data_IF_752900005172
#
_entry.id   IF_752900005172
#
_cell.length_a   1.000
_cell.length_b   1.000
_cell.length_c   1.000
_cell.angle_alpha   90.00
_cell.angle_beta   90.00
_cell.angle_gamma   90.00
#
_symmetry.space_group_name_H-M   'P 1'
#
loop_
_entity.id
_entity.type
_entity.pdbx_description
1 polymer ?
#
# COMPACT_ATOMS: atom_id res chain seq x y z
N UNK A 1 -0.24 6.56 -18.92
CA UNK A 1 -0.11 6.20 -17.83
C UNK A 1 -0.44 4.79 -17.73
N UNK A 2 0.22 4.06 -16.96
CA UNK A 2 0.19 2.47 -16.80
C UNK A 2 -0.02 2.18 -15.44
N UNK A 3 -0.61 0.85 -15.04
CA UNK A 3 -0.80 0.25 -13.93
C UNK A 3 0.39 -1.48 -13.91
N UNK A 4 0.64 -1.52 -13.15
CA UNK A 4 1.23 -2.95 -12.51
C UNK A 4 0.15 -3.80 -12.02
N UNK A 5 0.07 -5.24 -12.64
CA UNK A 5 -0.82 -6.33 -12.14
C UNK A 5 0.35 -7.07 -11.23
N UNK A 6 -0.27 -7.37 -10.19
CA UNK A 6 0.50 -8.26 -8.98
C UNK A 6 -0.05 -9.76 -8.95
N UNK A 7 0.31 -10.30 -9.77
CA UNK A 7 -0.64 -11.79 -9.09
C UNK A 7 0.20 -12.92 -8.00
N UNK A 8 -0.67 -12.47 -6.89
CA UNK A 8 -0.75 -13.42 -5.72
C UNK A 8 -0.99 -14.73 -5.43
N UNK A 9 -0.63 -15.38 -5.01
CA UNK A 9 -1.11 -16.85 -4.30
C UNK A 9 -1.10 -16.88 -2.90
N UNK A 10 -1.91 -17.44 -2.51
CA UNK A 10 -1.80 -17.49 -1.00
C UNK A 10 -2.01 -18.74 -0.69
N UNK A 11 -1.02 -19.21 0.05
CA UNK A 11 -1.51 -20.66 0.80
C UNK A 11 -2.77 -21.01 1.63
N UNK A 12 -3.15 -22.04 1.55
CA UNK A 12 -4.33 -22.08 2.06
C UNK A 12 -3.87 -22.04 3.80
N UNK A 13 -4.89 -21.16 4.36
CA UNK A 13 -4.68 -20.79 5.87
C UNK A 13 -5.56 -19.86 6.68
N UNK A 14 -5.09 -19.12 7.68
CA UNK A 14 -5.70 -17.71 8.25
C UNK A 14 -5.24 -16.75 7.27
N UNK A 15 -6.09 -16.18 7.06
CA UNK A 15 -5.99 -14.56 6.13
C UNK A 15 -4.94 -13.98 6.13
N UNK A 16 -4.34 -14.13 5.18
CA UNK A 16 -2.98 -12.92 4.81
C UNK A 16 -3.30 -11.56 5.15
N UNK A 17 -2.91 -10.66 5.54
CA UNK A 17 -2.80 -9.27 4.89
C UNK A 17 -1.61 -8.52 4.30
N UNK A 18 -1.62 -7.96 3.24
CA UNK A 18 -0.38 -7.50 2.23
C UNK A 18 -0.65 -6.26 2.11
N UNK A 19 0.16 -5.47 2.27
CA UNK A 19 0.83 -4.35 1.76
C UNK A 19 1.98 -3.94 0.55
N UNK A 20 1.79 -3.30 -0.02
CA UNK A 20 2.84 -3.33 -1.20
C UNK A 20 3.37 -0.93 -0.93
N UNK A 21 4.69 -1.39 -1.50
CA UNK A 21 5.44 0.12 -1.75
C UNK A 21 5.99 -0.34 -3.31
N UNK A 22 6.05 0.95 -3.58
CA UNK A 22 6.87 1.35 -5.08
C UNK A 22 8.32 2.27 -4.97
N UNK A 23 8.66 1.73 -5.82
CA UNK A 23 10.29 2.88 -5.87
C UNK A 23 10.43 3.11 -7.62
N UNK A 24 9.94 4.38 -8.58
CA UNK A 24 11.25 4.29 -9.48
C UNK A 24 12.58 4.76 -9.04
N UNK A 25 13.52 4.01 -10.03
CA UNK A 25 14.96 3.91 -9.97
C UNK A 25 15.73 3.76 -8.46
N UNK A 26 16.53 3.23 -8.85
CA UNK A 26 17.58 2.78 -7.58
C UNK A 26 17.62 3.36 -5.92
N UNK A 27 17.33 4.76 -6.63
CA UNK A 27 17.75 5.88 -5.20
C UNK A 27 16.72 6.22 -4.56
N UNK A 28 15.71 6.36 -5.17
CA UNK A 28 14.41 6.48 -4.40
C UNK A 28 13.65 5.52 -3.05
N UNK A 29 13.01 6.65 -1.79
CA UNK A 29 12.43 5.49 -0.96
C UNK A 29 11.41 4.63 -1.79
N UNK A 30 11.01 3.74 -0.86
CA UNK A 30 9.84 2.79 -1.42
C UNK A 30 9.05 3.56 -0.51
N UNK A 31 8.00 4.27 -1.67
CA UNK A 31 6.67 5.07 -1.02
C UNK A 31 5.22 4.03 -1.02
N UNK A 32 4.27 3.87 0.00
CA UNK A 32 3.25 3.38 -0.18
C UNK A 32 2.26 3.91 -1.81
N UNK A 33 1.85 3.07 -2.34
CA UNK A 33 0.55 3.88 -3.11
C UNK A 33 -0.63 4.08 -2.29
N UNK A 34 -2.07 4.78 -3.16
CA UNK A 34 -2.39 5.56 -2.15
C UNK A 34 -3.89 4.63 -1.07
N UNK A 35 -4.17 3.68 -1.80
CA UNK A 35 -4.81 2.56 -1.02
C UNK A 35 -3.38 1.07 -0.84
N UNK A 36 -2.48 1.35 0.53
CA UNK A 36 -1.73 0.24 0.12
C UNK A 36 -1.68 -1.06 0.61
N UNK A 37 -2.80 -1.03 1.67
CA UNK A 37 -2.91 -2.27 2.68
C UNK A 37 -4.69 -2.86 2.22
N UNK A 38 -4.45 -4.29 1.87
CA UNK A 38 -5.56 -5.00 1.77
C UNK A 38 -5.77 -6.11 2.27
N UNK A 39 -6.54 -6.68 2.38
CA UNK A 39 -7.29 -7.80 3.33
C UNK A 39 -7.80 -8.91 2.19
N UNK A 40 -6.77 -10.16 2.47
CA UNK A 40 -7.22 -11.32 1.66
C UNK A 40 -8.42 -12.21 2.31
N UNK A 41 -9.21 -11.62 3.29
CA UNK A 41 -10.41 -12.80 3.36
C UNK A 41 -11.40 -12.70 2.51
N UNK A 42 -11.28 -12.30 1.64
CA UNK A 42 -12.76 -12.76 0.65
C UNK A 42 -11.81 -13.76 -0.24
N UNK A 43 -10.63 -14.06 -0.10
CA UNK A 43 -10.26 -15.26 -1.59
C UNK A 43 -9.03 -16.03 -1.07
N UNK A 44 -9.55 -17.01 0.13
CA UNK A 44 -8.43 -18.11 0.50
C UNK A 44 -7.83 -19.17 -0.30
N UNK A 45 -7.42 -19.49 -0.93
CA UNK A 45 -6.41 -20.59 -1.54
C UNK A 45 -6.82 -20.36 -2.80
N UNK A 46 -6.69 -18.82 -3.42
CA UNK A 46 -7.32 -18.47 -4.98
C UNK A 46 -6.00 -17.39 -5.38
N UNK A 47 -6.12 -17.32 -6.41
CA UNK A 47 -4.87 -16.42 -6.96
C UNK A 47 -5.63 -15.21 -7.18
N UNK A 48 -5.28 -14.11 -6.74
CA UNK A 48 -5.94 -12.95 -7.15
C UNK A 48 -4.49 -11.78 -8.21
N UNK A 49 -5.51 -10.63 -8.46
CA UNK A 49 -4.50 -9.59 -9.37
C UNK A 49 -4.81 -8.55 -8.47
N UNK A 50 -3.60 -7.57 -8.00
CA UNK A 50 -3.87 -6.65 -7.12
C UNK A 50 -2.72 -5.70 -7.67
N UNK A 51 -3.66 -4.17 -8.08
CA UNK A 51 -3.46 -3.49 -8.88
C UNK A 51 -2.57 -2.53 -8.24
N UNK A 52 -1.13 -2.59 -8.29
CA UNK A 52 -0.10 -1.44 -7.78
C UNK A 52 0.27 -0.29 -8.56
N UNK A 53 -0.13 0.63 -7.48
CA UNK A 53 -0.18 1.92 -8.39
C UNK A 53 1.47 2.73 -8.02
N UNK A 54 2.00 3.78 -8.69
CA UNK A 54 3.01 4.55 -7.97
C UNK A 54 3.06 4.89 -6.72
N UNK A 55 3.67 4.75 -6.00
CA UNK A 55 3.78 5.32 -4.72
C UNK A 55 4.55 6.86 -4.16
N UNK A 56 3.02 7.51 -3.33
CA UNK A 56 3.28 8.93 -2.85
C UNK A 56 3.69 9.24 -1.41
N UNK A 57 4.91 10.60 -2.09
CA UNK A 57 5.21 10.83 -0.65
C UNK A 57 3.80 11.82 -0.06
N UNK A 58 3.49 11.27 0.90
CA UNK A 58 2.56 12.00 1.80
C UNK A 58 2.96 13.12 2.47
N UNK A 59 4.70 13.18 2.65
CA UNK A 59 5.00 14.48 3.45
C UNK A 59 4.98 16.00 2.74
N UNK A 60 5.05 15.74 1.30
CA UNK A 60 5.07 16.86 -0.22
C UNK A 60 3.86 17.14 -0.39
N UNK A 61 3.32 18.65 -0.46
CA UNK A 61 1.84 18.60 -1.15
C UNK A 61 2.03 18.05 -2.48
N UNK A 62 0.82 17.89 -2.50
CA UNK A 62 0.33 16.64 -4.10
C UNK A 62 0.61 17.69 -5.34
N UNK A 63 1.45 17.33 -6.23
CA UNK A 63 1.93 18.12 -7.26
C UNK A 63 1.14 18.40 -8.20
N UNK A 64 -0.54 17.49 -8.32
CA UNK A 64 -1.56 17.23 -9.21
C UNK A 64 -2.45 16.46 -8.94
N UNK A 65 -3.79 16.77 -8.73
CA UNK A 65 -4.57 15.43 -8.19
C UNK A 65 -4.33 14.40 -9.85
N UNK A 66 -4.31 14.91 -10.83
CA UNK A 66 -4.41 14.36 -12.28
C UNK A 66 -3.19 13.58 -12.67
N UNK A 67 -2.11 13.10 -12.07
CA UNK A 67 -1.29 12.67 -11.90
C UNK A 67 -0.36 11.60 -11.27
N UNK A 68 -0.56 11.80 -10.22
CA UNK A 68 -0.42 11.42 -8.72
C UNK A 68 -0.69 9.57 -8.65
N UNK A 69 0.09 8.87 -8.46
CA UNK A 69 0.06 7.65 -8.50
C UNK A 69 0.17 6.34 -9.95
N UNK A 70 0.47 7.73 -10.90
CA UNK A 70 0.81 6.40 -12.06
C UNK A 70 1.71 6.23 -12.77
N UNK A 71 2.25 5.12 -13.20
CA UNK A 71 3.69 5.26 -13.69
C UNK A 71 3.60 5.16 -15.27
N UNK A 72 4.67 5.71 -15.63
CA UNK A 72 5.20 6.17 -16.97
C UNK A 72 5.90 4.92 -17.63
N UNK A 73 5.57 4.99 -19.40
CA UNK A 73 6.14 4.10 -19.98
C UNK A 73 7.86 4.08 -19.95
N UNK A 74 8.66 3.26 -20.35
CA UNK A 74 9.81 2.99 -20.01
C UNK A 74 10.59 3.29 -18.63
N UNK A 75 9.50 3.49 -17.47
CA UNK A 75 10.13 2.93 -16.25
C UNK A 75 10.80 2.44 -15.70
N UNK A 76 12.21 1.99 -15.00
CA UNK A 76 12.20 0.84 -14.21
C UNK A 76 11.23 1.23 -12.57
N UNK A 77 10.55 0.08 -12.39
CA UNK A 77 9.40 0.40 -10.97
C UNK A 77 10.23 -0.94 -9.93
N UNK A 78 10.49 -0.66 -8.98
CA UNK A 78 10.57 -1.90 -7.78
C UNK A 78 9.37 -1.69 -7.22
N UNK A 79 8.90 -3.13 -7.05
CA UNK A 79 7.38 -3.25 -6.16
C UNK A 79 7.87 -4.01 -5.01
N UNK A 80 7.83 -3.72 -3.61
CA UNK A 80 7.89 -4.30 -2.41
C UNK A 80 6.99 -4.54 -1.98
N UNK A 81 6.74 -6.00 -2.00
CA UNK A 81 5.27 -6.40 -1.19
C UNK A 81 5.47 -7.16 -0.22
N UNK A 82 4.65 -7.00 0.91
CA UNK A 82 5.12 -7.47 2.61
C UNK A 82 3.53 -8.26 2.82
N UNK A 83 3.65 -9.03 3.22
CA UNK A 83 2.51 -9.71 4.08
C UNK A 83 3.24 -9.36 5.59
N UNK A 84 1.78 -9.34 6.21
CA UNK A 84 1.74 -7.99 7.60
C UNK A 84 0.67 -9.04 8.44
N UNK A 85 1.00 -8.89 9.80
CA UNK A 85 -0.20 -9.19 10.39
C UNK A 85 -1.41 -7.93 10.59
N UNK A 86 -2.59 -8.87 11.09
CA UNK A 86 -4.07 -8.19 11.17
C UNK A 86 -3.84 -6.73 12.08
N UNK A 87 -2.85 -6.29 13.06
CA UNK A 87 -2.77 -5.28 13.73
C UNK A 87 -2.14 -4.44 13.00
N UNK A 88 -1.10 -4.35 11.96
CA UNK A 88 -0.60 -3.81 10.86
C UNK A 88 -1.41 -3.01 10.23
N UNK A 89 -1.90 -4.45 9.44
CA UNK A 89 -2.94 -3.94 8.34
C UNK A 89 -4.50 -3.23 9.16
N UNK A 90 -4.90 -3.17 10.04
CA UNK A 90 -5.83 -2.50 10.40
C UNK A 90 -5.47 -1.14 11.06
N UNK A 91 -4.04 -0.54 11.47
CA UNK A 91 -3.44 0.10 11.26
C UNK A 91 -2.99 1.34 10.06
N UNK A 92 -2.50 0.54 9.25
CA UNK A 92 -2.43 1.47 8.01
C UNK A 92 -3.91 1.37 7.08
N UNK A 93 -4.56 0.79 7.15
CA UNK A 93 -5.36 0.56 6.58
C UNK A 93 -6.70 1.98 7.46
N UNK A 94 -6.99 1.94 8.51
CA UNK A 94 -7.76 3.21 8.97
C UNK A 94 -6.47 4.51 8.97
N UNK A 95 -5.18 4.61 8.95
CA UNK A 95 -4.40 5.69 8.67
C UNK A 95 -4.86 6.06 7.22
N UNK A 96 -4.01 5.21 6.36
CA UNK A 96 -4.84 5.92 4.85
C UNK A 96 -6.03 6.20 4.69
N UNK A 97 -7.15 5.50 5.40
CA UNK A 97 -8.75 6.32 5.61
C UNK A 97 -8.15 7.57 5.95
N UNK A 98 -7.50 7.59 7.08
CA UNK A 98 -7.79 9.23 7.90
C UNK A 98 -7.33 10.34 6.99
N UNK A 99 -6.19 10.10 6.17
CA UNK A 99 -5.53 10.89 5.50
C UNK A 99 -6.05 11.08 4.13
N UNK A 100 -7.10 10.47 3.45
CA UNK A 100 -7.89 10.66 2.66
C UNK A 100 -8.95 11.54 2.64
N UNK A 101 -8.89 11.49 3.84
CA UNK A 101 -10.83 12.04 4.83
C UNK A 101 -10.20 13.41 4.89
N UNK A 102 -8.76 13.65 4.85
CA UNK A 102 -8.34 15.15 5.38
C UNK A 102 -8.79 16.02 4.50
N UNK A 103 -9.76 17.19 5.00
CA UNK A 103 -10.06 18.26 4.17
C UNK A 103 -11.57 18.15 3.64
N UNK A 104 -12.17 16.78 3.17
CA UNK A 104 -13.64 16.32 2.96
C UNK A 104 -14.98 16.55 4.17
N UNK A 105 -15.30 17.68 4.05
CA UNK A 105 -16.41 18.08 4.54
C UNK A 105 -17.81 16.83 5.47
N UNK A 106 -17.43 15.96 4.43
CA UNK A 106 -18.67 15.06 4.65
C UNK A 106 -18.20 13.66 4.80
N UNK A 107 -16.96 13.44 5.12
CA UNK A 107 -16.30 12.32 5.61
C UNK A 107 -16.54 12.23 6.97
N UNK A 108 -17.48 10.48 7.25
CA UNK A 108 -17.40 10.37 8.63
C UNK A 108 -16.20 10.72 9.58
N UNK A 109 -15.78 10.73 10.94
CA UNK A 109 -14.56 11.08 11.90
C UNK A 109 -14.31 9.72 11.34
N UNK A 110 -12.83 9.61 11.70
CA UNK A 110 -12.60 8.08 11.74
C UNK A 110 -11.38 8.30 12.92
N UNK A 111 -11.07 6.93 13.45
CA UNK A 111 -9.99 7.00 13.90
C UNK A 111 -9.16 5.92 13.65
N UNK A 112 -7.75 6.46 13.74
CA UNK A 112 -6.79 5.44 13.42
C UNK A 112 -5.94 4.90 14.68
N UNK A 113 -6.17 3.09 14.57
CA UNK A 113 -6.19 2.31 15.40
C UNK A 113 -4.58 1.69 15.08
N UNK A 114 -4.54 2.37 16.30
CA UNK A 114 -2.82 1.22 16.91
C UNK A 114 -2.71 0.37 17.65
N UNK A 115 -1.65 -0.70 17.80
CA UNK A 115 -1.56 -1.89 18.31
C UNK A 115 -0.54 -1.67 19.28
N UNK A 116 0.25 -0.41 20.05
CA UNK A 116 0.92 -0.37 20.59
C UNK A 116 -0.24 0.67 22.31
N UNK A 117 0.31 0.14 23.78
CA UNK A 117 -0.28 -0.08 24.64
C UNK A 117 0.18 1.50 25.34
N UNK A 118 -0.66 1.42 26.32
CA UNK A 118 0.37 2.55 27.36
C UNK A 118 0.14 4.19 27.23
N UNK A 119 -0.98 4.57 26.47
CA UNK A 119 -1.11 5.71 25.83
C UNK A 119 -0.09 6.23 24.36
N UNK A 120 0.84 5.09 24.36
CA UNK A 120 1.78 5.54 22.82
C UNK A 120 0.66 5.64 21.73
N UNK A 121 1.15 6.46 20.79
CA UNK A 121 0.52 6.49 19.76
C UNK A 121 1.22 6.32 18.19
N UNK A 122 0.66 5.39 17.43
CA UNK A 122 1.32 4.89 16.54
C UNK A 122 1.37 3.11 16.17
N UNK A 123 1.86 2.28 15.56
CA UNK A 123 2.19 0.53 15.38
C UNK A 123 3.98 0.45 15.41
N UNK A 124 3.58 -0.98 15.73
CA UNK A 124 4.85 -1.59 15.55
C UNK A 124 4.17 -2.39 14.76
N UNK A 125 5.55 -2.62 13.75
CA UNK A 125 4.55 -3.60 12.25
C UNK A 125 5.73 -4.34 12.15
N UNK A 126 5.43 -5.80 12.18
CA UNK A 126 6.82 -6.51 10.84
C UNK A 126 6.03 -6.32 9.40
N UNK A 127 6.71 -6.88 8.76
CA UNK A 127 6.91 -7.01 6.85
C UNK A 127 7.39 -8.44 7.13
N UNK A 128 6.95 -8.92 6.12
CA UNK A 128 7.88 -10.05 5.59
C UNK A 128 8.02 -9.46 3.87
N UNK A 129 8.59 -9.38 3.35
CA UNK A 129 9.12 -8.43 2.25
C UNK A 129 9.63 -9.81 1.09
N UNK A 130 9.14 -9.29 0.18
CA UNK A 130 9.80 -9.45 -1.49
C UNK A 130 9.39 -8.93 -2.37
N UNK A 131 10.31 -8.90 -2.99
CA UNK A 131 10.97 -7.25 -3.98
C UNK A 131 10.77 -7.80 -5.90
N UNK A 132 10.43 -7.22 -6.51
CA UNK A 132 10.73 -7.93 -7.77
C UNK A 132 10.41 -6.37 -9.15
N UNK A 133 11.44 -6.20 -9.30
CA UNK A 133 11.49 -4.99 -10.77
C UNK A 133 11.21 -5.09 -11.43
N UNK A 134 10.47 -3.95 -12.42
CA UNK A 134 9.93 -4.73 -13.81
C UNK A 134 10.47 -3.03 -14.70
N UNK A 135 10.59 -3.40 -15.73
CA UNK A 135 10.52 -2.13 -16.84
C UNK A 135 9.15 -2.54 -17.77
N UNK A 136 8.61 -0.99 -17.37
CA UNK A 136 7.18 -0.58 -18.42
C UNK A 136 7.80 -0.44 -19.32
N UNK A 137 6.68 -0.81 -20.39
CA UNK A 137 7.11 -0.85 -21.91
C UNK A 137 6.85 0.08 -22.59
N UNK A 138 7.40 0.45 -23.63
CA UNK A 138 7.58 2.07 -24.26
C UNK A 138 5.92 1.72 -24.72
#
# INVERSE_FOLDING_TARGET
TAFVLVRVTDPPGLGNYIRYFTRNRNSNPFLPGENSAYDDQVIDGKTYDVIVEQGIDRNMPRASRDSAGFFYRGDTVTVKFCNTDKATFTFWNTWEFAYQSIGNPFSSPNKVIGNISNNALGAFCGYATQFKTIVIPK
#
